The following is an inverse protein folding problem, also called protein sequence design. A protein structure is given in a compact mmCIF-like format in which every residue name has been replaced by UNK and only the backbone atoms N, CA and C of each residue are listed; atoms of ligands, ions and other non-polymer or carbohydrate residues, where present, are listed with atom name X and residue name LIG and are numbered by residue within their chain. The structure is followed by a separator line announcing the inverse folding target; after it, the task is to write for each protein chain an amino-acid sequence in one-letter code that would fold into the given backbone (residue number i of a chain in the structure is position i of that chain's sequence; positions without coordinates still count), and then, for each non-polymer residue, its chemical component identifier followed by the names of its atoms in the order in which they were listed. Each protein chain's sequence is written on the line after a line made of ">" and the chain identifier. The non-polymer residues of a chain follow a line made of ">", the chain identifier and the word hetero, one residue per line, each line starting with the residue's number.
data_IF_492286568346
#
_entry.id   IF_492286568346
#
_cell.length_a   1.000
_cell.length_b   1.000
_cell.length_c   1.000
_cell.angle_alpha   90.00
_cell.angle_beta   90.00
_cell.angle_gamma   90.00
#
_symmetry.space_group_name_H-M   'P 1'
#
loop_
_entity.id
_entity.type
_entity.pdbx_description
1 polymer ?
#
# COMPACT_ATOMS: atom_id res chain seq x y z
N UNK A 1 6.98 0.35 37.69
CA UNK A 1 6.12 0.10 36.67
C UNK A 1 7.11 0.85 35.73
N UNK A 2 7.95 0.61 35.01
CA UNK A 2 8.65 1.18 34.01
C UNK A 2 7.88 1.67 32.51
N UNK A 3 7.37 2.57 31.82
CA UNK A 3 7.82 3.33 30.63
C UNK A 3 6.22 3.48 30.08
N UNK A 4 5.35 3.23 29.74
CA UNK A 4 4.67 3.46 28.83
C UNK A 4 5.62 4.99 28.13
N UNK A 5 6.90 4.76 27.10
CA UNK A 5 6.79 5.99 26.19
C UNK A 5 5.75 6.18 25.10
N UNK A 6 4.50 7.25 25.29
CA UNK A 6 3.80 7.49 24.51
C UNK A 6 4.51 7.72 22.95
N UNK A 7 4.63 7.42 22.58
CA UNK A 7 5.22 7.31 20.61
C UNK A 7 5.25 8.96 20.27
N UNK A 8 6.23 9.00 19.56
CA UNK A 8 6.33 10.28 18.90
C UNK A 8 5.33 10.43 17.72
N UNK A 9 4.41 11.37 17.68
CA UNK A 9 3.23 11.23 17.16
C UNK A 9 3.43 11.48 15.40
N UNK A 10 4.31 10.54 14.95
CA UNK A 10 4.98 10.63 13.76
C UNK A 10 4.51 9.85 12.83
N UNK A 11 3.65 10.46 11.49
CA UNK A 11 3.17 10.12 10.34
C UNK A 11 4.15 10.06 9.07
N UNK A 12 4.03 8.95 8.50
CA UNK A 12 4.82 8.72 7.22
C UNK A 12 3.55 9.25 6.10
N UNK A 13 4.03 9.93 5.48
CA UNK A 13 3.02 10.11 4.11
C UNK A 13 3.76 9.00 2.74
N UNK A 14 3.16 8.43 1.95
CA UNK A 14 3.44 7.89 0.75
C UNK A 14 2.51 8.15 -0.66
N UNK A 15 3.26 8.46 -1.94
CA UNK A 15 2.70 8.33 -2.69
C UNK A 15 2.57 7.15 -3.58
N UNK A 16 1.16 6.70 -4.04
CA UNK A 16 1.11 5.69 -5.03
C UNK A 16 0.64 5.94 -6.44
N UNK A 17 1.41 5.40 -7.54
CA UNK A 17 1.10 5.52 -8.85
C UNK A 17 0.85 3.78 -9.37
N UNK A 18 -0.57 3.51 -10.01
CA UNK A 18 -0.72 2.75 -10.84
C UNK A 18 -0.95 2.98 -12.04
N UNK A 19 -0.61 2.31 -12.74
CA UNK A 19 -0.11 2.30 -14.14
C UNK A 19 -0.83 1.00 -14.75
N UNK A 20 -1.96 0.99 -15.64
CA UNK A 20 -2.34 0.05 -16.50
C UNK A 20 -1.69 -0.24 -17.83
N UNK A 21 -0.86 -1.08 -17.53
CA UNK A 21 -0.01 -1.53 -18.45
C UNK A 21 -0.08 -2.65 -19.27
N UNK A 22 -1.55 -3.34 -19.24
CA UNK A 22 -2.15 -4.13 -19.85
C UNK A 22 -3.08 -3.65 -20.54
N UNK A 23 -3.66 -4.56 -21.16
CA UNK A 23 -4.55 -4.36 -22.45
C UNK A 23 -6.38 -4.43 -22.41
N UNK A 24 -6.27 -5.00 -21.01
CA UNK A 24 -7.55 -5.10 -20.63
C UNK A 24 -7.56 -3.47 -19.51
N UNK A 25 -9.24 -2.78 -19.70
CA UNK A 25 -9.50 -2.17 -19.05
C UNK A 25 -10.01 -2.67 -17.46
N UNK A 26 -9.72 -2.14 -16.41
CA UNK A 26 -9.22 -2.93 -15.48
C UNK A 26 -10.07 -1.85 -13.97
N UNK A 27 -10.61 -2.28 -13.15
CA UNK A 27 -11.36 -1.67 -11.87
C UNK A 27 -10.55 -2.04 -10.67
N UNK A 28 -9.69 -1.15 -9.78
CA UNK A 28 -9.58 -1.23 -8.66
C UNK A 28 -10.50 -1.73 -7.24
N UNK A 29 -10.50 -2.39 -7.04
CA UNK A 29 -11.82 -2.98 -6.18
C UNK A 29 -11.11 -2.98 -4.62
N UNK A 30 -10.26 -3.54 -4.22
CA UNK A 30 -10.12 -3.56 -3.06
C UNK A 30 -7.94 -3.19 -2.86
N UNK A 31 -7.59 -2.72 -1.22
CA UNK A 31 -6.30 -2.93 -1.31
C UNK A 31 -6.31 -4.17 0.39
N UNK A 32 -4.78 -4.94 -0.13
CA UNK A 32 -4.36 -5.36 1.32
C UNK A 32 -2.89 -4.40 1.44
N UNK A 33 -2.49 -4.22 2.52
CA UNK A 33 -1.32 -3.87 2.98
C UNK A 33 -1.26 -4.00 4.27
N UNK A 34 0.23 -4.37 4.41
CA UNK A 34 1.11 -4.66 5.46
C UNK A 34 2.34 -3.90 5.73
N UNK A 35 2.51 -3.54 6.53
CA UNK A 35 3.58 -2.62 7.10
C UNK A 35 4.36 -2.82 8.20
N UNK A 36 5.64 -3.38 8.21
CA UNK A 36 6.78 -3.80 9.24
C UNK A 36 7.86 -2.92 9.57
N UNK A 37 7.96 -3.60 10.87
CA UNK A 37 9.71 -2.34 10.66
C UNK A 37 10.38 -3.47 11.70
N UNK A 38 11.41 -3.14 12.25
CA UNK A 38 12.56 -3.35 12.58
C UNK A 38 12.48 -3.02 14.30
N UNK A 39 12.38 -2.91 15.45
CA UNK A 39 12.46 -2.42 16.64
C UNK A 39 13.74 -1.76 17.47
N UNK A 40 14.46 -2.73 16.52
CA UNK A 40 15.71 -2.15 16.35
C UNK A 40 16.60 -2.65 15.51
N UNK A 41 17.97 -1.86 15.58
CA UNK A 41 18.93 -2.42 14.37
C UNK A 41 19.47 -3.99 14.49
N UNK A 42 19.18 -4.48 13.35
CA UNK A 42 19.66 -5.97 13.46
C UNK A 42 18.51 -6.97 13.57
N UNK A 43 17.22 -6.54 14.12
CA UNK A 43 16.53 -7.77 14.52
C UNK A 43 15.33 -7.51 13.80
N UNK A 44 14.78 -9.24 13.32
CA UNK A 44 13.75 -9.07 11.77
C UNK A 44 12.60 -8.47 11.82
N UNK A 45 12.02 -7.86 10.69
CA UNK A 45 10.66 -7.25 10.15
C UNK A 45 10.12 -7.91 10.97
N UNK A 46 8.86 -6.91 12.07
CA UNK A 46 7.85 -7.63 12.52
C UNK A 46 7.01 -7.00 11.77
N UNK A 47 5.31 -7.72 11.83
CA UNK A 47 4.34 -6.50 11.27
C UNK A 47 3.74 -6.22 12.70
N UNK A 48 3.58 -4.30 12.29
CA UNK A 48 3.18 -3.83 13.22
C UNK A 48 1.67 -3.47 12.68
N UNK A 49 1.08 -2.86 11.64
CA UNK A 49 -0.46 -2.75 11.17
C UNK A 49 -0.59 -3.25 9.99
N UNK A 50 -1.75 -4.29 9.75
CA UNK A 50 -2.38 -4.46 8.49
C UNK A 50 -3.82 -3.18 8.15
N UNK A 51 -3.68 -3.46 6.46
CA UNK A 51 -4.97 -3.00 6.03
C UNK A 51 -5.66 -4.44 5.93
N UNK A 52 -6.44 -5.33 6.21
CA UNK A 52 -7.25 -6.45 5.92
C UNK A 52 -7.31 -6.20 4.19
N UNK A 53 -7.54 -7.50 3.77
CA UNK A 53 -7.86 -8.28 2.92
C UNK A 53 -9.23 -7.57 2.72
N UNK A 54 -9.26 -7.45 1.21
CA UNK A 54 -10.91 -6.87 0.83
C UNK A 54 -11.36 -5.44 1.52
N UNK A 55 -10.48 -4.75 1.89
CA UNK A 55 -10.51 -3.33 1.96
C UNK A 55 -10.95 -2.26 0.88
N UNK A 56 -11.80 -1.95 0.95
CA UNK A 56 -12.88 -1.17 0.02
C UNK A 56 -11.80 -0.06 -0.70
N UNK A 57 -11.83 -0.24 -2.06
CA UNK A 57 -10.80 0.67 -2.83
C UNK A 57 -9.41 1.10 -2.23
N UNK A 58 -9.15 2.60 -2.30
CA UNK A 58 -7.88 3.89 -2.03
C UNK A 58 -8.45 4.46 -1.52
N UNK A 59 -8.11 5.07 -0.78
CA UNK A 59 -8.39 6.70 -0.08
C UNK A 59 -10.10 7.33 -0.32
N UNK A 60 -10.97 6.03 -0.61
CA UNK A 60 -12.63 6.54 -0.88
C UNK A 60 -12.60 5.97 -2.50
N UNK A 61 -11.72 5.86 -3.28
CA UNK A 61 -12.07 5.76 -4.70
C UNK A 61 -11.50 4.52 -5.20
N UNK A 62 -12.01 3.83 -5.97
CA UNK A 62 -12.16 2.73 -6.87
C UNK A 62 -12.20 2.92 -8.11
N UNK A 63 -11.16 3.13 -8.70
CA UNK A 63 -10.72 3.95 -9.97
C UNK A 63 -10.73 2.59 -10.84
N UNK A 64 -11.93 3.28 -12.08
CA UNK A 64 -11.15 2.10 -13.51
C UNK A 64 -10.01 3.11 -14.34
N UNK A 65 -9.31 1.75 -14.72
CA UNK A 65 -8.51 2.32 -15.65
C UNK A 65 -8.08 1.40 -16.63
N UNK A 66 -8.47 2.56 -17.96
CA UNK A 66 -8.21 2.01 -19.35
C UNK A 66 -6.75 1.30 -19.71
N UNK A 67 -6.54 0.84 -20.67
CA UNK A 67 -5.45 0.54 -21.03
C UNK A 67 -4.27 2.11 -21.55
N UNK A 68 -2.85 1.87 -20.75
CA UNK A 68 -2.00 2.94 -20.62
C UNK A 68 -2.54 4.18 -19.96
N UNK A 69 -3.77 4.52 -19.28
CA UNK A 69 -4.37 5.51 -18.06
C UNK A 69 -3.42 4.71 -16.53
N UNK A 70 -3.29 6.02 -15.71
CA UNK A 70 -2.86 5.80 -14.43
C UNK A 70 -3.71 6.58 -13.03
N UNK A 71 -3.59 5.95 -12.37
CA UNK A 71 -3.76 6.56 -11.02
C UNK A 71 -3.22 7.30 -9.84
N UNK A 72 -3.17 8.06 -9.16
CA UNK A 72 -1.87 8.31 -8.66
C UNK A 72 -2.91 8.83 -7.33
N UNK A 73 -2.63 8.29 -6.07
CA UNK A 73 -2.97 8.98 -4.86
C UNK A 73 -1.94 8.82 -3.73
N UNK A 74 -2.02 10.10 -2.37
CA UNK A 74 -1.45 10.16 -1.53
C UNK A 74 -2.06 9.68 -0.19
N UNK A 75 -1.31 9.33 0.42
CA UNK A 75 -1.75 8.51 1.77
C UNK A 75 -0.93 8.75 3.31
N UNK A 76 -1.42 8.33 4.25
CA UNK A 76 -0.63 8.31 5.60
C UNK A 76 -0.53 7.11 6.26
N UNK A 77 0.44 6.11 6.92
CA UNK A 77 0.58 5.65 8.01
C UNK A 77 1.27 5.95 9.09
N UNK A 78 0.82 5.79 10.55
CA UNK A 78 1.36 5.99 11.79
C UNK A 78 2.92 5.56 11.40
N UNK A 79 4.26 5.84 11.89
CA UNK A 79 5.59 5.69 12.31
C UNK A 79 5.47 4.72 13.69
N UNK A 80 5.69 3.78 13.17
CA UNK A 80 5.77 2.73 14.64
C UNK A 80 7.70 2.45 14.99
N UNK A 81 8.32 2.79 13.84
CA UNK A 81 10.03 3.11 14.14
C UNK A 81 10.01 4.01 12.62
N UNK A 82 11.43 4.63 12.44
CA UNK A 82 12.07 5.84 11.89
C UNK A 82 12.42 5.01 10.17
N UNK A 83 12.37 3.44 10.20
CA UNK A 83 12.62 2.52 9.36
C UNK A 83 11.39 1.53 9.04
N UNK A 84 10.81 1.50 7.79
CA UNK A 84 9.29 0.55 8.44
C UNK A 84 9.84 0.25 6.68
N UNK A 85 8.84 -0.55 6.48
CA UNK A 85 8.52 -1.42 5.09
C UNK A 85 7.17 -1.31 4.91
N UNK A 86 6.61 -1.00 4.15
CA UNK A 86 5.08 -1.16 3.21
C UNK A 86 5.26 -2.44 2.19
N UNK A 87 4.09 -3.43 2.03
CA UNK A 87 3.92 -4.37 1.10
C UNK A 87 2.66 -4.58 1.22
N UNK A 88 1.98 -5.47 0.30
CA UNK A 88 0.92 -6.18 -0.40
C UNK A 88 0.40 -6.30 -1.43
N UNK A 89 -0.77 -6.08 -1.53
CA UNK A 89 -1.57 -5.74 -3.23
C UNK A 89 -2.70 -5.26 -2.93
N UNK A 90 -3.06 -4.84 -4.54
CA UNK A 90 -4.41 -4.54 -5.12
C UNK A 90 -4.80 -5.86 -5.52
N UNK A 91 -6.52 -5.94 -5.62
CA UNK A 91 -7.71 -6.64 -6.34
C UNK A 91 -8.31 -6.04 -7.72
N UNK A 92 -8.25 -5.87 -8.41
CA UNK A 92 -8.87 -5.78 -10.10
C UNK A 92 -9.93 -6.83 -10.16
N UNK A 93 -10.81 -5.64 -10.90
CA UNK A 93 -11.55 -6.81 -11.83
C UNK A 93 -11.35 -6.58 -13.26
N UNK A 94 -11.62 -7.53 -14.28
CA UNK A 94 -11.53 -6.75 -15.57
C UNK A 94 -12.72 -6.44 -15.97
N UNK A 95 -13.20 -5.16 -16.74
CA UNK A 95 -14.34 -5.21 -17.26
C UNK A 95 -14.12 -5.18 -18.52
N UNK A 96 -13.39 -5.12 -19.09
CA UNK A 96 -13.49 -5.15 -20.87
C UNK A 96 -12.58 -5.36 -21.51
N UNK A 97 -12.19 -6.54 -22.47
CA UNK A 97 -10.63 -6.22 -23.63
C UNK A 97 -10.77 -7.64 -23.92
N UNK A 98 -9.59 -7.56 -25.02
CA UNK A 98 -9.62 -8.68 -25.55
C UNK A 98 -8.77 -9.95 -25.05
N UNK A 99 -10.03 -11.01 -24.94
CA UNK A 99 -9.47 -12.53 -24.59
C UNK A 99 -9.53 -12.42 -22.99
N UNK A 100 -10.44 -11.37 -22.34
CA UNK A 100 -9.75 -11.51 -21.03
C UNK A 100 -11.43 -11.88 -20.87
N UNK A 101 -12.43 -12.08 -19.92
CA UNK A 101 -13.46 -12.71 -18.73
C UNK A 101 -13.96 -11.46 -18.52
N UNK A 102 -15.25 -11.03 -18.38
CA UNK A 102 -15.56 -9.61 -17.71
C UNK A 102 -16.01 -10.03 -16.44
N UNK A 103 -15.84 -9.50 -15.50
CA UNK A 103 -15.71 -10.14 -14.03
C UNK A 103 -14.77 -10.90 -13.29
N UNK A 104 -13.70 -11.45 -14.31
CA UNK A 104 -12.56 -12.14 -13.59
C UNK A 104 -11.67 -10.94 -12.83
N UNK A 105 -11.27 -11.80 -11.35
CA UNK A 105 -10.65 -10.98 -10.19
C UNK A 105 -9.26 -11.22 -10.40
N UNK A 106 -8.40 -10.30 -10.31
CA UNK A 106 -6.80 -10.48 -10.30
C UNK A 106 -6.02 -9.76 -9.22
N UNK A 107 -5.11 -10.30 -8.47
CA UNK A 107 -4.18 -9.60 -7.74
C UNK A 107 -3.00 -9.01 -8.38
N UNK A 108 -2.18 -7.50 -7.80
CA UNK A 108 -1.54 -6.79 -8.49
C UNK A 108 -0.57 -6.40 -7.19
N UNK A 109 0.52 -7.67 -6.87
CA UNK A 109 1.36 -7.20 -5.65
C UNK A 109 2.08 -5.80 -5.95
N UNK A 110 1.99 -5.19 -4.53
CA UNK A 110 2.73 -3.99 -4.71
C UNK A 110 4.31 -4.67 -3.38
N UNK A 111 5.68 -4.16 -4.83
CA UNK A 111 6.41 -4.25 -3.72
C UNK A 111 7.12 -3.89 -2.61
N UNK A 112 7.81 -4.73 -1.95
CA UNK A 112 8.30 -3.96 -0.42
C UNK A 112 8.62 -2.42 -1.12
N UNK A 113 8.14 -1.43 -0.56
CA UNK A 113 8.26 0.15 -0.57
C UNK A 113 9.14 0.20 0.95
N UNK A 114 9.93 1.35 0.62
CA UNK A 114 10.45 1.87 2.33
C UNK A 114 10.21 2.70 2.45
N UNK A 115 9.68 3.21 3.82
CA UNK A 115 9.33 4.18 4.24
C UNK A 115 10.35 4.76 5.20
N UNK A 116 11.19 5.75 5.44
CA UNK A 116 12.41 6.17 5.89
C UNK A 116 12.05 7.71 6.47
N UNK A 117 12.14 7.89 7.76
CA UNK A 117 12.17 9.40 8.32
C UNK A 117 13.35 9.83 7.85
N UNK A 118 13.20 10.92 7.51
CA UNK A 118 14.95 11.85 7.97
C UNK A 118 14.97 12.45 9.21
N UNK A 119 15.36 11.83 9.87
CA UNK A 119 15.89 12.31 11.08
C UNK A 119 16.85 13.37 10.67
N UNK A 120 16.78 14.62 11.80
CA UNK A 120 17.65 16.46 11.40
C UNK A 120 19.01 15.58 11.63
N UNK A 121 19.65 15.52 11.26
CA UNK A 121 21.37 15.35 11.58
C UNK A 121 21.51 16.38 12.67
N UNK A 122 22.13 15.88 13.80
CA UNK A 122 22.23 16.58 15.15
C UNK A 122 23.70 17.13 14.80
#
# INVERSE_FOLDING_TARGET
>A
MPGQSMGTNNIFYYKMRIDNRGDHTVQLLARHLVFSSATAAGEPLEVMMQVPKWRDGVVGEQPILRPGEAFEYCSSAPSWAPHSVMSGSYQFEILEGPGGVEGELFEAEIAPLRLIMDQPTT
#
